data_IF_143263075611
#
_entry.id   IF_143263075611
#
_cell.length_a   1.000
_cell.length_b   1.000
_cell.length_c   1.000
_cell.angle_alpha   90.00
_cell.angle_beta   90.00
_cell.angle_gamma   90.00
#
_symmetry.space_group_name_H-M   'P 1'
#
loop_
_entity.id
_entity.type
_entity.pdbx_description
1 polymer ?
#
# COMPACT_ATOMS: atom_id res chain seq x y z
N UNK A 1 -8.98 -10.28 23.89
CA UNK A 1 -9.53 -9.05 23.79
C UNK A 1 -8.72 -7.79 23.45
N UNK A 2 -8.49 -7.78 22.57
CA UNK A 2 -7.33 -6.65 21.70
C UNK A 2 -8.93 -6.28 19.92
N UNK A 3 -9.33 -7.64 19.91
CA UNK A 3 -9.97 -7.42 18.42
C UNK A 3 -11.62 -6.76 18.37
N UNK A 4 -11.87 -6.83 19.71
CA UNK A 4 -13.54 -6.18 19.78
C UNK A 4 -13.36 -4.71 19.91
N UNK A 5 -12.70 -3.62 20.83
CA UNK A 5 -12.63 -2.75 20.84
C UNK A 5 -12.12 -1.54 19.42
N UNK A 6 -11.43 -2.40 18.91
CA UNK A 6 -11.36 -2.13 17.18
C UNK A 6 -12.70 -1.81 16.70
N UNK A 7 -13.56 -2.83 16.37
CA UNK A 7 -14.65 -2.66 15.91
C UNK A 7 -15.70 -1.89 16.02
N UNK A 8 -15.55 -1.82 17.49
CA UNK A 8 -16.50 -0.66 17.76
C UNK A 8 -16.96 0.69 17.53
N UNK A 9 -15.56 1.12 17.47
CA UNK A 9 -15.36 2.31 17.20
C UNK A 9 -14.97 2.63 15.63
N UNK A 10 -15.11 2.02 15.27
CA UNK A 10 -14.98 1.87 13.38
C UNK A 10 -16.92 2.08 12.49
N UNK A 11 -17.31 1.08 13.54
CA UNK A 11 -19.31 1.44 13.38
C UNK A 11 -19.92 2.82 13.60
N UNK A 12 -18.99 3.86 14.33
CA UNK A 12 -19.60 4.95 14.32
C UNK A 12 -19.33 5.65 13.08
N UNK A 13 -18.55 5.55 11.96
CA UNK A 13 -18.09 6.05 11.38
C UNK A 13 -18.80 6.01 10.07
N UNK A 14 -19.93 4.74 9.72
CA UNK A 14 -20.73 4.49 8.49
C UNK A 14 -19.87 4.21 7.67
N UNK A 15 -18.72 4.10 7.58
CA UNK A 15 -17.63 3.68 6.18
C UNK A 15 -18.17 1.70 6.15
N UNK A 16 -18.09 1.64 5.41
CA UNK A 16 -18.09 -0.02 4.95
C UNK A 16 -16.60 -0.81 5.24
N UNK A 17 -17.38 -1.66 5.85
CA UNK A 17 -16.14 -3.04 6.45
C UNK A 17 -15.17 -3.16 5.21
N UNK A 18 -15.64 -3.45 3.79
CA UNK A 18 -14.63 -3.72 2.91
C UNK A 18 -14.13 -2.19 2.36
N UNK A 19 -14.55 -1.03 2.40
CA UNK A 19 -13.94 -0.30 2.30
C UNK A 19 -12.50 0.17 3.13
N UNK A 20 -12.75 -0.17 4.58
CA UNK A 20 -11.92 0.61 5.57
C UNK A 20 -10.32 -0.27 5.72
N UNK A 21 -10.09 -1.81 5.15
CA UNK A 21 -9.49 -2.95 5.69
C UNK A 21 -9.05 -2.15 4.11
N UNK A 22 -9.25 -2.54 3.40
CA UNK A 22 -8.89 -2.14 1.60
C UNK A 22 -7.75 -0.95 1.70
N UNK A 23 -8.56 -0.13 2.19
CA UNK A 23 -8.40 1.20 1.91
C UNK A 23 -6.41 1.25 2.85
N UNK A 24 -6.08 0.54 3.62
CA UNK A 24 -5.50 0.94 4.87
C UNK A 24 -4.33 -0.14 4.32
N UNK A 25 -4.48 -1.10 3.70
CA UNK A 25 -3.55 -2.24 2.42
C UNK A 25 -2.88 -1.27 1.55
N UNK A 26 -3.97 -0.65 1.07
CA UNK A 26 -3.76 0.37 -0.47
C UNK A 26 -2.35 1.49 0.37
N UNK A 27 -2.98 2.22 1.29
CA UNK A 27 -2.18 3.18 1.86
C UNK A 27 -0.82 2.58 2.26
N UNK A 28 -0.78 1.61 2.95
CA UNK A 28 0.78 0.43 3.52
C UNK A 28 1.31 0.35 2.43
N UNK A 29 0.95 -0.75 1.52
CA UNK A 29 1.62 -0.63 0.05
C UNK A 29 2.12 0.26 -0.86
N UNK A 30 1.32 1.64 -0.97
CA UNK A 30 1.69 2.55 -1.28
C UNK A 30 2.80 3.35 -0.90
N UNK A 31 2.74 3.30 1.03
CA UNK A 31 4.05 3.96 1.44
C UNK A 31 5.51 3.17 1.28
N UNK A 32 5.13 2.06 1.30
CA UNK A 32 6.68 1.14 1.32
C UNK A 32 7.13 1.25 -0.17
N UNK A 33 6.08 1.50 -0.87
CA UNK A 33 6.84 1.65 -2.72
C UNK A 33 7.18 2.78 -2.95
N UNK A 34 6.96 3.72 -2.11
CA UNK A 34 7.10 5.48 -2.00
C UNK A 34 8.71 5.23 -1.56
N UNK A 35 9.12 4.63 -0.25
CA UNK A 35 10.27 4.52 0.21
C UNK A 35 11.31 3.44 -0.20
N UNK A 36 10.67 3.37 -1.54
CA UNK A 36 11.66 2.45 -2.51
C UNK A 36 11.70 1.08 -1.61
N UNK A 37 11.29 0.29 -1.24
CA UNK A 37 11.07 -0.87 -0.73
C UNK A 37 10.61 -1.87 -1.88
N UNK A 38 11.67 -2.84 -2.53
CA UNK A 38 10.99 -3.80 -3.28
C UNK A 38 9.57 -4.53 -3.61
N UNK A 39 9.30 -4.24 -4.81
CA UNK A 39 7.68 -5.17 -4.74
C UNK A 39 7.75 -6.64 -4.29
N UNK A 40 8.78 -7.48 -4.01
CA UNK A 40 9.01 -8.54 -3.63
C UNK A 40 8.42 -8.45 -2.45
N UNK A 41 9.49 -7.77 -1.75
CA UNK A 41 9.53 -7.54 -0.29
C UNK A 41 7.82 -6.50 -0.04
N UNK A 42 6.97 -5.52 -0.41
CA UNK A 42 5.67 -5.53 -0.16
C UNK A 42 4.97 -6.52 -0.21
N UNK A 43 5.00 -7.64 -1.19
CA UNK A 43 4.29 -8.76 -1.90
C UNK A 43 4.04 -9.76 -0.62
N UNK A 44 5.48 -9.55 -0.07
CA UNK A 44 5.55 -11.15 1.31
C UNK A 44 4.70 -10.48 2.51
N UNK A 45 5.03 -8.94 2.83
CA UNK A 45 4.48 -8.08 3.51
C UNK A 45 3.21 -7.81 3.58
N UNK A 46 2.17 -7.50 2.28
CA UNK A 46 1.32 -7.51 1.82
C UNK A 46 0.33 -9.58 1.57
N UNK A 47 0.35 -10.13 2.05
CA UNK A 47 0.44 -11.90 1.61
C UNK A 47 -0.02 -12.13 0.36
N UNK A 48 0.40 -11.33 -0.64
CA UNK A 48 0.09 -11.55 -1.95
C UNK A 48 0.61 -12.73 -2.38
N UNK A 49 -0.27 -14.35 -2.77
CA UNK A 49 0.12 -15.10 -3.51
C UNK A 49 0.72 -14.68 -5.02
N UNK A 50 0.38 -13.81 -5.94
CA UNK A 50 0.87 -13.76 -6.99
C UNK A 50 1.58 -11.84 -7.00
N UNK A 51 2.19 -12.03 -7.72
CA UNK A 51 2.85 -10.21 -7.45
C UNK A 51 2.47 -9.34 -8.79
N UNK A 52 2.13 -10.42 -9.32
CA UNK A 52 0.70 -9.16 -10.22
C UNK A 52 -0.33 -8.12 -9.41
N UNK A 53 -0.74 -8.94 -8.12
CA UNK A 53 -1.62 -8.12 -7.62
C UNK A 53 -0.95 -6.94 -6.73
N UNK A 54 0.67 -6.98 -6.46
CA UNK A 54 1.12 -5.96 -5.79
C UNK A 54 1.90 -5.05 -7.33
N UNK A 55 1.78 -5.98 -8.25
CA UNK A 55 2.17 -4.75 -9.59
C UNK A 55 0.86 -3.57 -9.62
N UNK A 56 -0.05 -3.85 -9.45
CA UNK A 56 -0.84 -2.63 -9.56
C UNK A 56 0.04 -1.42 -8.90
N UNK A 57 0.17 -1.65 -8.40
CA UNK A 57 0.55 -0.61 -7.43
C UNK A 57 2.42 0.55 -8.20
N UNK A 58 2.31 -0.13 -9.23
CA UNK A 58 3.82 0.09 -9.95
C UNK A 58 3.87 1.55 -10.71
N UNK A 59 2.54 2.22 -10.74
CA UNK A 59 2.56 3.53 -11.65
C UNK A 59 2.84 4.44 -9.92
N UNK A 60 3.21 4.08 -8.93
CA UNK A 60 3.64 4.86 -7.64
C UNK A 60 4.95 5.20 -7.93
N UNK A 61 5.64 4.37 -8.93
CA UNK A 61 7.19 4.40 -9.16
C UNK A 61 7.56 5.62 -10.59
N UNK A 62 6.27 5.29 -11.09
CA UNK A 62 6.29 6.25 -11.87
C UNK A 62 7.29 7.64 -12.43
N UNK A 63 6.81 8.54 -11.31
CA UNK A 63 6.74 9.67 -10.91
C UNK A 63 8.63 9.52 -10.38
N UNK A 64 8.89 8.60 -9.30
CA UNK A 64 9.83 8.55 -8.76
C UNK A 64 11.07 8.38 -10.36
N UNK A 65 10.85 7.41 -11.17
CA UNK A 65 11.33 7.45 -12.17
C UNK A 65 11.79 8.82 -13.13
N UNK A 66 10.93 9.47 -13.35
CA UNK A 66 11.09 10.66 -13.90
C UNK A 66 11.99 11.92 -12.39
N UNK A 67 11.77 11.75 -11.76
CA UNK A 67 12.60 12.27 -10.93
C UNK A 67 14.45 11.72 -10.55
N UNK A 68 14.50 10.36 -10.59
CA UNK A 68 15.49 9.55 -10.61
C UNK A 68 16.42 10.09 -12.07
N UNK A 69 15.69 10.41 -13.45
CA UNK A 69 16.22 10.54 -14.34
C UNK A 69 16.36 12.17 -14.94
N UNK A 70 15.66 12.82 -14.14
CA UNK A 70 15.66 14.54 -13.35
C UNK A 70 16.84 14.90 -12.99
N UNK A 71 17.12 13.76 -11.49
CA UNK A 71 18.82 13.95 -10.90
C UNK A 71 19.70 13.53 -11.60
N UNK A 72 19.93 12.62 -12.55
CA UNK A 72 21.00 12.22 -13.28
C UNK A 72 21.24 13.24 -14.24
N UNK A 73 20.97 14.11 -14.53
CA UNK A 73 21.54 15.52 -15.36
C UNK A 73 22.85 15.76 -15.20
N UNK A 74 23.79 15.26 -16.09
CA UNK A 74 25.11 16.20 -16.28
C UNK A 74 24.39 17.51 -16.81
#
# INVERSE_FOLDING_TARGET
MHQQTVQENLRKLNLSEDFKFHSLRHSAITELIKNNVPLNIVKEIAGHKAITTTMIYSHVKSDDLKQAVKSLKY
#
